data_IF_032343541670
#
_entry.id   IF_032343541670
#
_cell.length_a   1.000
_cell.length_b   1.000
_cell.length_c   1.000
_cell.angle_alpha   90.00
_cell.angle_beta   90.00
_cell.angle_gamma   90.00
#
_symmetry.space_group_name_H-M   'P 1'
#
loop_
_entity.id
_entity.type
_entity.pdbx_description
1 polymer ?
#
# COMPACT_ATOMS: atom_id res chain seq x y z
N UNK A 1 7.61 -17.54 8.80
CA UNK A 1 8.69 -17.39 9.67
C UNK A 1 8.21 -16.51 11.03
N UNK A 2 8.35 -16.77 12.52
CA UNK A 2 7.93 -16.48 13.87
C UNK A 2 7.88 -15.49 13.69
N UNK A 3 7.13 -14.89 14.64
CA UNK A 3 6.82 -13.14 15.07
C UNK A 3 8.55 -12.47 16.09
N UNK A 4 9.04 -13.54 16.40
CA UNK A 4 10.54 -12.99 16.73
C UNK A 4 11.54 -12.37 15.82
N UNK A 5 10.85 -12.42 14.85
CA UNK A 5 12.19 -11.71 13.85
C UNK A 5 11.43 -10.52 13.77
N UNK A 6 10.48 -10.02 13.83
CA UNK A 6 9.85 -8.48 13.75
C UNK A 6 10.22 -7.90 14.82
N UNK A 7 10.39 -8.40 16.13
CA UNK A 7 10.86 -7.42 17.27
C UNK A 7 12.04 -6.61 17.56
N UNK A 8 13.06 -6.91 16.36
CA UNK A 8 14.55 -6.74 16.18
C UNK A 8 14.44 -5.28 15.27
N UNK A 9 12.90 -4.73 14.77
CA UNK A 9 12.85 -3.48 14.50
C UNK A 9 12.62 -2.69 15.56
N UNK A 10 13.50 -1.56 15.83
CA UNK A 10 13.37 -0.51 16.81
C UNK A 10 11.95 0.44 16.33
N UNK A 11 11.12 -0.33 15.70
CA UNK A 11 9.88 0.71 15.43
C UNK A 11 8.99 0.42 16.14
N UNK A 12 8.31 1.65 17.26
CA UNK A 12 7.06 1.50 17.70
C UNK A 12 6.12 1.19 17.78
N UNK A 13 5.23 1.19 16.46
CA UNK A 13 4.27 0.46 15.67
C UNK A 13 4.33 -0.47 15.43
N UNK A 14 5.11 -1.95 15.53
CA UNK A 14 5.21 -3.33 15.22
C UNK A 14 4.41 -3.60 15.50
N UNK A 15 3.65 -3.47 16.84
CA UNK A 15 2.89 -4.35 17.84
C UNK A 15 1.45 -4.23 17.32
N UNK A 16 1.43 -3.36 16.32
CA UNK A 16 -0.11 -2.77 15.62
C UNK A 16 0.23 -3.43 14.07
N UNK A 17 1.38 -3.87 13.41
CA UNK A 17 1.68 -4.45 12.39
C UNK A 17 0.67 -5.82 12.35
N UNK A 18 -0.13 -6.36 11.83
CA UNK A 18 -0.71 -7.70 11.05
C UNK A 18 0.55 -8.70 10.53
N UNK A 19 -0.02 -9.28 10.72
CA UNK A 19 1.19 -10.80 10.09
C UNK A 19 1.56 -10.23 8.30
N UNK A 20 0.76 -9.47 8.03
CA UNK A 20 0.35 -9.06 6.14
C UNK A 20 1.96 -7.89 6.47
N UNK A 21 1.19 -6.95 7.13
CA UNK A 21 2.53 -5.92 7.38
C UNK A 21 3.64 -5.87 7.44
N UNK A 22 3.56 -6.85 8.42
CA UNK A 22 5.14 -7.99 8.53
C UNK A 22 5.60 -8.35 7.61
N UNK A 23 5.13 -9.28 6.60
CA UNK A 23 5.58 -9.66 5.24
C UNK A 23 6.10 -8.38 4.71
N UNK A 24 5.05 -7.45 4.21
CA UNK A 24 5.74 -5.98 3.48
C UNK A 24 7.00 -5.21 3.91
N UNK A 25 6.99 -5.20 5.22
CA UNK A 25 8.39 -4.70 5.65
C UNK A 25 9.58 -5.06 5.32
N UNK A 26 9.50 -6.48 5.26
CA UNK A 26 10.54 -7.60 4.97
C UNK A 26 11.07 -7.52 3.49
N UNK A 27 9.78 -7.30 2.88
CA UNK A 27 10.15 -7.23 1.27
C UNK A 27 10.66 -5.21 1.06
N UNK A 28 10.31 -4.69 1.70
CA UNK A 28 10.80 -3.00 1.24
C UNK A 28 12.42 -3.30 1.77
N UNK A 29 12.71 -4.11 2.36
CA UNK A 29 14.27 -3.96 2.74
C UNK A 29 15.17 -4.25 1.75
N UNK A 30 14.42 -4.63 0.50
CA UNK A 30 14.85 -4.75 -0.77
C UNK A 30 15.97 -6.24 -0.62
N UNK A 31 15.39 -7.47 -0.72
CA UNK A 31 16.24 -8.52 -0.43
C UNK A 31 17.03 -8.76 -1.06
N UNK A 32 18.22 -9.50 -1.39
CA UNK A 32 18.78 -9.95 -2.75
C UNK A 32 18.17 -10.90 -3.22
N UNK A 33 18.42 -11.22 -4.50
CA UNK A 33 18.18 -12.49 -5.66
C UNK A 33 17.72 -13.63 -5.35
N UNK A 34 18.92 -14.44 -4.53
CA UNK A 34 18.44 -15.50 -3.12
C UNK A 34 17.67 -15.28 -2.46
N UNK A 35 17.59 -14.07 -1.24
CA UNK A 35 16.32 -14.43 -0.34
C UNK A 35 15.25 -14.48 -1.22
N UNK A 36 14.84 -13.99 -2.39
CA UNK A 36 13.61 -13.36 -3.23
C UNK A 36 13.42 -15.25 -3.62
N UNK A 37 14.43 -16.00 -3.78
CA UNK A 37 14.20 -17.15 -4.66
C UNK A 37 13.27 -18.16 -3.86
N UNK A 38 14.12 -18.18 -2.21
CA UNK A 38 13.94 -18.87 -0.98
C UNK A 38 12.41 -18.44 -0.24
N UNK A 39 12.30 -17.52 -0.67
CA UNK A 39 11.13 -16.67 0.04
C UNK A 39 9.42 -17.18 -0.93
N UNK A 40 9.84 -17.52 -2.47
CA UNK A 40 8.80 -18.01 -3.30
C UNK A 40 8.93 -19.28 -3.49
N UNK A 41 9.86 -20.26 -2.98
CA UNK A 41 10.07 -22.02 -3.33
C UNK A 41 9.40 -22.07 -1.78
N UNK A 42 9.31 -21.33 -0.65
CA UNK A 42 8.77 -22.27 0.72
C UNK A 42 7.51 -21.41 1.04
N UNK A 43 6.83 -20.61 0.46
CA UNK A 43 5.76 -19.96 1.48
C UNK A 43 4.22 -19.55 0.30
N UNK A 44 3.29 -19.52 1.12
CA UNK A 44 1.94 -18.96 0.94
C UNK A 44 1.82 -17.80 0.84
N UNK A 45 2.92 -16.97 0.72
CA UNK A 45 2.86 -15.59 0.57
C UNK A 45 3.66 -15.40 -0.87
N UNK A 46 3.93 -16.28 -1.62
CA UNK A 46 4.46 -15.49 -3.03
C UNK A 46 3.32 -15.20 -4.08
N UNK A 47 2.27 -15.11 -3.42
CA UNK A 47 0.81 -13.89 -4.47
C UNK A 47 1.07 -12.75 -3.92
N UNK A 48 1.52 -12.65 -2.32
CA UNK A 48 1.84 -11.22 -1.63
C UNK A 48 2.65 -10.59 -2.38
N UNK A 49 3.62 -11.52 -2.47
CA UNK A 49 5.57 -10.73 -3.46
C UNK A 49 5.14 -10.70 -4.39
N UNK A 50 4.72 -11.08 -5.28
CA UNK A 50 4.05 -10.71 -6.86
C UNK A 50 2.86 -9.78 -7.05
N UNK A 51 2.13 -9.26 -6.21
CA UNK A 51 1.29 -7.70 -5.43
C UNK A 51 2.18 -7.03 -5.23
N UNK A 52 3.14 -7.23 -4.39
CA UNK A 52 4.28 -6.08 -3.81
C UNK A 52 5.47 -5.52 -4.84
N UNK A 53 5.40 -6.47 -5.71
CA UNK A 53 6.98 -5.99 -6.71
C UNK A 53 6.40 -5.00 -7.20
N UNK A 54 7.75 -3.88 -7.64
CA UNK A 54 7.81 -3.06 -8.23
C UNK A 54 6.57 -1.36 -8.03
N UNK A 55 5.83 -1.94 -6.52
CA UNK A 55 5.21 -0.64 -5.43
C UNK A 55 6.59 0.09 -4.48
N UNK A 56 5.45 1.19 -4.10
CA UNK A 56 5.94 1.66 -3.05
C UNK A 56 6.03 1.56 -1.74
N UNK A 57 6.39 1.85 -0.59
CA UNK A 57 6.41 2.05 0.65
C UNK A 57 5.90 3.45 0.94
N UNK A 58 4.81 3.86 1.37
CA UNK A 58 4.34 5.12 2.01
C UNK A 58 3.90 5.04 2.90
N UNK A 59 4.06 6.48 3.59
CA UNK A 59 2.95 6.89 4.77
C UNK A 59 2.36 7.65 4.34
N UNK A 60 1.05 7.87 4.76
CA UNK A 60 0.81 9.11 4.27
C UNK A 60 0.64 10.22 5.49
N UNK A 61 0.14 11.26 5.23
CA UNK A 61 0.63 12.11 6.86
C UNK A 61 -0.80 11.98 7.67
N UNK A 62 -1.70 11.14 7.39
CA UNK A 62 -2.45 11.20 8.30
C UNK A 62 -2.22 9.46 9.60
N UNK A 63 -1.20 9.01 9.13
CA UNK A 63 -0.34 7.87 9.51
C UNK A 63 -0.57 6.65 8.58
N UNK A 64 -1.48 6.38 7.79
CA UNK A 64 -1.86 5.06 7.45
C UNK A 64 -0.72 4.70 6.50
N UNK A 65 -0.34 3.48 6.80
CA UNK A 65 0.87 2.66 5.59
C UNK A 65 0.12 1.89 4.50
N UNK A 66 1.25 2.42 3.11
CA UNK A 66 0.64 2.35 1.82
C UNK A 66 1.09 1.56 1.47
N UNK A 67 1.00 0.63 0.35
CA UNK A 67 1.95 0.00 -0.90
C UNK A 67 0.99 1.01 -2.25
N UNK A 68 1.70 1.84 -2.81
CA UNK A 68 1.80 2.73 -4.03
C UNK A 68 1.91 2.28 -4.92
N UNK A 69 1.41 2.58 -6.06
CA UNK A 69 2.23 2.48 -7.73
C UNK A 69 3.95 3.10 -7.37
N UNK A 70 5.01 2.49 -8.49
CA UNK A 70 6.06 2.82 -8.55
C UNK A 70 6.02 4.59 -9.11
N UNK A 71 4.80 4.85 -9.69
CA UNK A 71 4.58 6.18 -9.80
C UNK A 71 4.61 7.18 -9.06
N UNK A 72 4.01 6.39 -7.89
CA UNK A 72 3.48 7.17 -6.37
C UNK A 72 4.95 7.89 -6.15
N UNK A 73 4.76 9.60 -5.86
CA UNK A 73 5.45 10.24 -4.84
C UNK A 73 4.84 11.24 -4.24
N UNK A 74 5.80 12.11 -3.08
CA UNK A 74 5.47 12.95 -2.09
C UNK A 74 4.78 13.89 -2.95
N UNK A 75 3.18 14.01 -2.19
CA UNK A 75 2.45 15.10 -2.58
C UNK A 75 1.29 14.68 -3.18
N UNK A 76 1.42 13.39 -3.97
CA UNK A 76 0.29 13.01 -4.25
C UNK A 76 -0.81 12.18 -3.23
N UNK A 77 -2.12 11.89 -3.18
CA UNK A 77 -3.16 11.94 -2.54
C UNK A 77 -3.95 10.46 -2.76
N UNK A 78 -3.86 9.81 -1.96
CA UNK A 78 -5.04 8.88 -1.80
C UNK A 78 -6.54 9.18 -1.78
N UNK A 79 -7.16 8.44 -2.88
CA UNK A 79 -8.57 8.62 -2.80
C UNK A 79 -9.72 7.29 -3.51
N UNK A 80 -10.39 7.63 -2.53
CA UNK A 80 -11.43 6.61 -2.45
C UNK A 80 -13.02 6.72 -3.59
N UNK A 81 -12.51 5.92 -4.31
CA UNK A 81 -13.45 6.37 -5.34
C UNK A 81 -15.00 5.45 -5.53
N UNK A 82 -15.80 6.26 -5.76
CA UNK A 82 -17.43 5.83 -5.55
C UNK A 82 -17.73 4.28 -6.68
N UNK A 83 -17.89 3.30 -5.93
CA UNK A 83 -18.01 2.10 -6.41
C UNK A 83 -16.81 1.66 -6.92
N UNK A 84 -15.60 1.95 -6.76
CA UNK A 84 -14.23 1.64 -6.82
C UNK A 84 -14.23 0.18 -5.70
N UNK A 85 -13.12 -1.03 -5.69
CA UNK A 85 -12.90 -1.75 -4.81
C UNK A 85 -11.79 -1.68 -4.28
N UNK A 86 -11.02 -0.69 -4.78
CA UNK A 86 -9.98 -0.66 -3.95
C UNK A 86 -9.14 1.31 -3.84
N UNK A 87 -8.31 2.00 -2.77
CA UNK A 87 -7.92 2.85 -3.24
C UNK A 87 -7.42 3.16 -4.31
N UNK A 88 -6.69 4.72 -4.86
CA UNK A 88 -5.64 4.98 -5.66
C UNK A 88 -5.25 5.83 -5.12
N UNK A 89 -4.17 6.59 -5.67
CA UNK A 89 -3.22 7.21 -6.28
C UNK A 89 -3.51 8.11 -7.38
N UNK A 90 -4.03 9.52 -6.80
CA UNK A 90 -3.76 10.43 -7.99
C UNK A 90 -3.09 11.51 -7.33
N UNK A 91 -2.91 12.57 -8.39
CA UNK A 91 -1.96 13.65 -8.70
C UNK A 91 -3.02 14.72 -9.47
N UNK A 92 -2.84 15.82 -8.83
CA UNK A 92 -3.10 17.28 -9.04
C UNK A 92 -2.43 17.20 -10.86
N UNK A 93 -3.15 18.14 -11.59
CA UNK A 93 -2.72 18.59 -13.12
C UNK A 93 -3.68 19.08 -13.22
N UNK A 94 -3.37 20.76 -13.09
CA UNK A 94 -4.11 21.89 -13.83
C UNK A 94 -5.19 21.77 -12.85
N UNK A 95 -6.74 21.73 -13.31
CA UNK A 95 -7.70 21.36 -12.74
C UNK A 95 -8.50 20.21 -13.38
N UNK A 96 -7.40 19.32 -13.44
CA UNK A 96 -7.27 17.75 -13.02
C UNK A 96 -6.61 17.00 -12.45
N UNK A 97 -7.29 15.49 -12.43
CA UNK A 97 -6.25 14.65 -11.88
C UNK A 97 -6.10 13.91 -12.32
N UNK A 98 -4.50 13.11 -12.22
CA UNK A 98 -4.34 12.17 -13.21
C UNK A 98 -4.08 10.90 -11.80
N UNK A 99 -4.77 10.20 -12.29
CA UNK A 99 -4.52 8.23 -11.62
C UNK A 99 -3.48 7.68 -11.85
N UNK A 100 -2.42 8.06 -10.81
CA UNK A 100 -1.25 7.25 -10.91
C UNK A 100 -1.52 5.73 -10.71
N UNK A 101 -1.99 5.09 -10.09
CA UNK A 101 -2.53 3.66 -9.89
C UNK A 101 -3.47 3.24 -8.39
N UNK A 102 -3.71 2.37 -8.68
CA UNK A 102 -3.89 1.40 -7.00
C UNK A 102 -2.99 1.47 -6.16
N UNK A 103 -3.88 1.24 -4.60
CA UNK A 103 -2.85 1.88 -3.95
C UNK A 103 -3.94 0.90 -2.56
N UNK A 104 -2.80 -0.38 -2.10
CA UNK A 104 -3.47 -0.78 -0.96
C UNK A 104 -2.91 0.22 0.16
N UNK A 105 -4.14 0.16 1.06
CA UNK A 105 -3.87 1.22 2.38
C UNK A 105 -4.59 0.59 3.42
N UNK A 106 -3.23 -0.17 4.22
CA UNK A 106 -3.68 -1.00 5.81
C UNK A 106 -4.75 0.15 6.26
N UNK A 107 -5.80 -0.59 6.94
CA UNK A 107 -6.92 -0.49 7.96
C UNK A 107 -8.11 0.44 7.04
N UNK A 108 -8.25 0.75 5.58
CA UNK A 108 -9.30 1.16 4.90
C UNK A 108 -9.85 0.23 3.66
N UNK A 109 -9.08 -0.65 3.02
CA UNK A 109 -9.74 -1.14 2.11
C UNK A 109 -10.91 -2.27 1.95
N UNK A 110 -11.65 -2.08 2.92
CA UNK A 110 -12.94 -2.14 3.36
C UNK A 110 -14.24 -1.07 3.22
N UNK A 111 -13.65 0.32 2.88
CA UNK A 111 -14.08 1.35 2.98
C UNK A 111 -14.32 2.12 4.13
N UNK A 112 -13.63 1.69 5.41
CA UNK A 112 -13.32 2.16 6.48
C UNK A 112 -13.66 4.17 6.82
N UNK A 113 -13.11 4.34 5.90
CA UNK A 113 -12.76 5.94 5.47
C UNK A 113 -13.48 6.59 4.66
N UNK A 114 -14.62 5.94 3.76
CA UNK A 114 -15.02 6.23 2.72
C UNK A 114 -16.42 6.83 3.14
N UNK A 115 -16.45 7.95 2.38
CA UNK A 115 -17.76 9.09 2.52
C UNK A 115 -18.54 9.39 1.50
N UNK A 116 -19.71 9.06 1.23
CA UNK A 116 -20.39 9.27 0.20
C UNK A 116 -20.56 10.81 -0.04
N UNK A 117 -21.09 11.75 1.11
CA UNK A 117 -21.24 13.27 1.69
C UNK A 117 -19.87 14.00 0.57
N UNK A 118 -18.66 13.21 0.75
CA UNK A 118 -17.45 13.96 0.32
C UNK A 118 -17.53 13.97 -1.17
N UNK A 119 -17.92 12.99 -2.16
CA UNK A 119 -17.90 12.49 -3.25
C UNK A 119 -17.93 13.64 -3.90
N UNK A 120 -16.96 13.76 -5.29
CA UNK A 120 -17.54 15.09 -6.50
C UNK A 120 -18.01 14.27 -7.60
N UNK A 121 -19.15 14.44 -8.29
CA UNK A 121 -19.45 14.07 -9.46
C UNK A 121 -18.52 14.48 -10.56
N UNK A 122 -18.01 13.36 -11.50
CA UNK A 122 -17.10 13.47 -12.84
C UNK A 122 -18.34 13.67 -13.93
N UNK A 123 -18.05 14.26 -14.90
CA UNK A 123 -19.18 14.43 -16.34
C UNK A 123 -17.98 13.90 -17.48
N UNK A 124 -18.58 13.02 -18.01
CA UNK A 124 -17.48 12.71 -19.16
C UNK A 124 -18.08 13.99 -20.20
N UNK A 125 -17.77 14.28 -21.09
CA UNK A 125 -18.02 15.55 -22.09
C UNK A 125 -17.57 14.62 -22.93
#
# INVERSE_FOLDING_TARGET
MSLDGLKKLDDPNIEKLDDQAAGWLYMMRRPEEEDLKDLLEQSAFAPLIEHAYHRKFARTSKGYYCLAPSGAREGDLVALLEGGDVPFIIREYGEQWLIVGECYVHGIMNGEAYDAARCRGFRFR
#
